data_IF_321500376414
#
_entry.id   IF_321500376414
#
_cell.length_a   1.000
_cell.length_b   1.000
_cell.length_c   1.000
_cell.angle_alpha   90.00
_cell.angle_beta   90.00
_cell.angle_gamma   90.00
#
_symmetry.space_group_name_H-M   'P 1'
#
loop_
_entity.id
_entity.type
_entity.pdbx_description
1 polymer ?
#
# COMPACT_ATOMS: atom_id res chain seq x y z
N UNK A 1 18.56 2.20 -8.63
CA UNK A 1 18.06 2.55 -7.87
C UNK A 1 16.89 1.98 -7.08
N UNK A 2 16.85 0.95 -5.74
CA UNK A 2 15.16 0.50 -5.32
C UNK A 2 14.18 1.80 -5.19
N UNK A 3 13.55 1.52 -5.31
CA UNK A 3 11.79 1.95 -5.66
C UNK A 3 11.62 2.40 -4.16
N UNK A 4 11.33 3.57 -3.28
CA UNK A 4 11.20 3.54 -1.75
C UNK A 4 9.73 4.72 -1.55
N UNK A 5 9.14 4.21 -0.28
CA UNK A 5 7.50 4.77 -0.46
C UNK A 5 8.07 6.92 -0.06
N UNK A 6 7.04 7.33 -0.37
CA UNK A 6 7.50 8.87 -0.50
C UNK A 6 6.49 9.19 -0.08
N UNK A 7 6.53 10.39 1.26
CA UNK A 7 5.72 10.79 2.05
C UNK A 7 5.35 12.18 1.28
N UNK A 8 4.25 12.47 2.06
CA UNK A 8 3.63 13.89 1.47
C UNK A 8 5.03 15.06 1.56
N UNK A 9 5.53 15.10 2.32
CA UNK A 9 6.51 15.92 2.58
C UNK A 9 7.66 15.89 1.50
N UNK A 10 7.75 14.80 0.90
CA UNK A 10 8.86 14.34 -0.20
C UNK A 10 8.10 14.56 -1.65
N UNK A 11 6.28 14.58 -1.79
CA UNK A 11 5.67 14.97 -3.15
C UNK A 11 4.68 16.15 -3.51
N UNK A 12 4.04 16.29 -1.98
CA UNK A 12 3.19 17.65 -2.33
C UNK A 12 3.66 18.69 -1.47
N UNK A 13 3.52 20.31 -2.22
CA UNK A 13 4.14 21.27 -1.57
C UNK A 13 3.05 21.87 -1.33
N UNK A 14 2.69 21.44 0.60
CA UNK A 14 1.72 22.05 0.91
C UNK A 14 2.02 22.06 2.49
N UNK A 15 0.84 23.20 2.99
CA UNK A 15 1.37 23.91 4.16
C UNK A 15 0.32 23.24 5.24
N UNK A 16 -0.47 22.58 4.73
CA UNK A 16 -1.75 22.11 5.68
C UNK A 16 -1.30 20.73 6.11
N UNK A 17 -1.35 20.64 7.42
CA UNK A 17 -1.18 19.83 8.30
C UNK A 17 -1.86 17.95 8.35
N UNK A 18 -3.02 18.72 8.02
CA UNK A 18 -4.08 17.73 7.94
C UNK A 18 -4.08 16.81 6.46
N UNK A 19 -3.87 17.58 5.29
CA UNK A 19 -3.79 17.03 4.17
C UNK A 19 -2.58 16.11 4.01
N UNK A 20 -1.45 16.62 4.27
CA UNK A 20 -0.49 15.90 4.52
C UNK A 20 -0.45 14.46 5.67
N UNK A 21 -1.48 14.64 6.54
CA UNK A 21 -1.89 13.55 7.54
C UNK A 21 -2.30 12.32 6.20
N UNK A 22 -3.17 12.99 5.91
CA UNK A 22 -4.43 11.81 5.21
C UNK A 22 -3.52 11.24 3.88
N UNK A 23 -2.59 12.08 3.16
CA UNK A 23 -1.45 11.73 1.77
C UNK A 23 -1.17 10.40 2.80
N UNK A 24 -0.18 10.54 3.90
CA UNK A 24 0.65 9.60 4.39
C UNK A 24 -0.13 8.41 5.21
N UNK A 25 -1.11 8.20 5.64
CA UNK A 25 -2.18 7.37 6.22
C UNK A 25 -2.41 6.68 4.74
N UNK A 26 -2.84 7.09 3.28
CA UNK A 26 -2.76 5.87 2.49
C UNK A 26 -1.47 5.37 1.99
N UNK A 27 -0.44 6.12 1.79
CA UNK A 27 1.05 5.58 1.70
C UNK A 27 1.35 4.59 3.01
N UNK A 28 0.88 4.90 3.59
CA UNK A 28 1.62 3.55 4.73
C UNK A 28 0.58 2.51 4.93
N UNK A 29 -0.56 2.85 4.30
CA UNK A 29 -1.82 1.32 4.25
C UNK A 29 -2.91 1.84 5.41
N UNK A 30 -2.73 2.44 6.32
CA UNK A 30 -4.08 2.85 6.78
C UNK A 30 -5.37 2.74 6.07
N UNK A 31 -6.25 2.73 6.72
CA UNK A 31 -7.77 2.86 6.24
C UNK A 31 -7.91 4.02 5.84
N UNK A 32 -9.07 4.37 4.63
CA UNK A 32 -9.38 6.10 4.58
C UNK A 32 -9.94 6.53 6.20
N UNK A 33 -9.54 7.63 6.22
CA UNK A 33 -10.23 8.60 7.40
C UNK A 33 -11.81 8.27 7.22
N UNK A 34 -12.70 8.25 6.69
CA UNK A 34 -13.87 8.05 7.18
C UNK A 34 -14.23 6.76 7.46
N UNK A 35 -13.52 5.90 7.60
CA UNK A 35 -14.35 4.31 7.81
C UNK A 35 -13.31 4.34 9.14
N UNK A 36 -11.65 4.88 9.71
CA UNK A 36 -11.05 4.75 11.05
C UNK A 36 -11.73 5.73 11.85
N UNK A 37 -11.95 7.36 11.31
CA UNK A 37 -12.12 8.13 12.35
C UNK A 37 -13.00 9.14 12.16
N UNK A 38 -14.46 8.56 11.60
CA UNK A 38 -15.60 9.46 11.49
C UNK A 38 -15.38 11.44 11.93
N UNK A 39 -14.93 11.28 13.19
CA UNK A 39 -15.78 12.36 14.00
C UNK A 39 -14.46 13.12 13.99
N UNK A 40 -12.99 12.94 13.15
CA UNK A 40 -11.94 14.13 13.56
C UNK A 40 -13.03 15.81 12.93
N UNK A 41 -11.99 16.35 13.46
CA UNK A 41 -12.47 18.08 12.86
C UNK A 41 -12.24 18.39 11.66
N UNK A 42 -10.57 17.55 11.39
CA UNK A 42 -10.34 17.92 9.87
C UNK A 42 -10.78 16.31 9.22
N UNK A 43 -11.61 16.00 9.37
CA UNK A 43 -11.98 14.87 8.56
C UNK A 43 -12.16 15.02 6.93
N UNK A 44 -12.44 16.20 6.57
CA UNK A 44 -12.30 16.84 5.25
C UNK A 44 -10.90 16.59 4.53
N UNK A 45 -10.14 17.38 5.12
CA UNK A 45 -8.70 17.57 5.14
C UNK A 45 -8.14 16.25 4.63
N UNK A 46 -7.96 15.58 5.56
CA UNK A 46 -7.62 14.33 5.81
C UNK A 46 -8.20 12.95 4.24
N UNK A 47 -9.16 13.55 4.31
CA UNK A 47 -9.88 12.71 3.33
C UNK A 47 -9.40 13.30 1.74
N UNK A 48 -9.16 14.33 1.57
CA UNK A 48 -9.00 15.18 0.35
C UNK A 48 -7.29 14.45 0.15
N UNK A 49 -6.40 14.81 1.13
CA UNK A 49 -4.92 13.89 1.09
C UNK A 49 -4.69 12.70 0.89
N UNK A 50 -5.74 11.88 1.09
CA UNK A 50 -6.46 10.05 0.91
C UNK A 50 -5.98 9.83 -0.02
N UNK A 51 -7.52 10.90 -0.65
CA UNK A 51 -8.01 10.46 -1.81
C UNK A 51 -7.31 10.98 -3.23
N UNK A 52 -5.93 12.13 -2.64
CA UNK A 52 -4.97 12.61 -3.79
C UNK A 52 -4.02 11.40 -4.20
N UNK A 53 -3.51 11.36 -2.48
CA UNK A 53 -2.38 9.60 -2.80
C UNK A 53 -2.74 8.51 -3.45
N UNK A 54 -4.18 8.17 -3.27
CA UNK A 54 -4.61 6.93 -4.41
C UNK A 54 -4.69 7.30 -5.53
N UNK A 55 -5.21 8.91 -6.47
CA UNK A 55 -5.39 9.07 -7.33
C UNK A 55 -3.65 8.91 -7.99
N UNK A 56 -2.59 9.52 -7.52
CA UNK A 56 -1.38 9.05 -7.75
C UNK A 56 -1.04 7.96 -7.97
N UNK A 57 -1.35 7.04 -6.77
CA UNK A 57 -1.03 5.71 -7.08
C UNK A 57 -1.76 4.83 -8.40
N UNK A 58 -2.99 5.22 -8.95
CA UNK A 58 -3.56 4.60 -9.44
C UNK A 58 -2.52 5.09 -11.13
N UNK A 59 -2.03 6.39 -10.98
CA UNK A 59 -1.34 6.94 -12.12
C UNK A 59 -0.13 6.68 -12.16
N UNK A 60 0.32 5.52 -11.44
CA UNK A 60 1.70 5.13 -11.40
C UNK A 60 3.16 5.74 -10.78
N UNK A 61 2.53 6.98 -10.29
CA UNK A 61 3.20 8.17 -9.82
C UNK A 61 3.65 7.82 -8.29
N UNK A 62 2.90 7.00 -7.33
CA UNK A 62 3.04 6.63 -5.87
C UNK A 62 3.38 5.64 -5.70
N UNK A 63 4.68 4.81 -5.19
CA UNK A 63 4.74 3.85 -4.26
C UNK A 63 3.51 3.57 -2.83
N UNK A 64 3.02 2.99 -2.61
CA UNK A 64 2.44 3.02 -0.86
C UNK A 64 2.71 1.24 -0.44
N UNK A 65 1.97 1.39 0.51
CA UNK A 65 2.01 -0.32 1.64
C UNK A 65 0.63 -0.50 1.07
N UNK A 66 0.26 -1.86 0.85
CA UNK A 66 -0.93 -2.36 0.47
C UNK A 66 -1.43 -2.87 1.65
N UNK A 67 -2.30 -2.90 2.22
CA UNK A 67 -2.85 -3.87 3.30
C UNK A 67 -3.36 -5.06 3.31
N UNK A 68 -2.55 -6.81 2.86
CA UNK A 68 -2.92 -7.80 2.55
C UNK A 68 -3.53 -8.61 3.87
N UNK A 69 -4.10 -9.34 3.33
CA UNK A 69 -4.80 -10.82 4.58
C UNK A 69 -2.87 -11.35 5.13
N UNK A 70 -3.56 -11.82 6.09
CA UNK A 70 -2.50 -12.43 6.95
C UNK A 70 -2.72 -13.86 6.47
N UNK A 71 -1.63 -14.26 6.59
CA UNK A 71 -1.31 -15.86 6.74
C UNK A 71 -2.84 -17.14 7.12
N UNK A 72 -3.47 -16.38 8.29
CA UNK A 72 -4.27 -16.76 8.73
C UNK A 72 -5.81 -16.23 8.16
N UNK A 73 -5.69 -15.90 7.06
CA UNK A 73 -6.77 -14.76 6.28
C UNK A 73 -7.08 -13.84 6.90
N UNK A 74 -7.20 -13.51 8.07
CA UNK A 74 -7.48 -11.95 8.16
C UNK A 74 -7.07 -11.16 7.95
N UNK A 75 -7.51 -9.85 7.69
CA UNK A 75 -7.18 -8.60 7.64
C UNK A 75 -6.47 -7.93 9.25
N UNK A 76 -5.28 -7.52 8.77
CA UNK A 76 -4.26 -6.97 9.85
C UNK A 76 -5.23 -5.21 9.89
N UNK A 77 -4.88 -5.29 11.03
CA UNK A 77 -5.01 -3.57 11.62
C UNK A 77 -3.51 -2.74 12.20
N UNK A 78 -3.35 -1.57 12.01
CA UNK A 78 -2.25 -0.57 12.69
C UNK A 78 -2.20 -1.02 14.26
N UNK A 79 -1.85 -1.19 15.02
CA UNK A 79 -1.84 -0.54 16.39
C UNK A 79 -0.86 0.26 16.97
N UNK A 80 -0.89 0.76 17.90
CA UNK A 80 1.36 0.52 18.66
C UNK A 80 1.82 1.12 17.64
N UNK A 81 1.75 1.79 16.19
CA UNK A 81 2.77 1.47 15.42
C UNK A 81 3.51 0.30 14.58
N UNK A 82 2.68 -0.54 14.32
CA UNK A 82 2.71 -1.93 13.65
C UNK A 82 1.88 -2.78 13.43
N UNK A 83 1.43 -3.35 12.76
CA UNK A 83 0.52 -4.31 12.44
C UNK A 83 0.54 -5.66 12.83
N UNK A 84 -1.23 -5.89 13.06
CA UNK A 84 -1.81 -6.69 14.12
C UNK A 84 -2.96 -7.33 13.86
N UNK A 85 -2.81 -8.95 13.98
CA UNK A 85 -3.64 -9.45 13.39
C UNK A 85 -4.54 -10.20 14.79
N UNK A 86 -5.96 -10.15 14.62
CA UNK A 86 -6.44 -11.05 15.82
C UNK A 86 -6.69 -12.19 15.63
N UNK A 87 -6.77 -12.62 13.95
CA UNK A 87 -7.03 -14.30 14.16
C UNK A 87 -6.04 -15.00 14.40
N UNK A 88 -5.08 -14.33 14.49
CA UNK A 88 -4.21 -15.15 14.90
C UNK A 88 -3.01 -14.82 16.25
N UNK A 89 -3.32 -13.51 16.69
CA UNK A 89 -2.39 -12.81 18.10
C UNK A 89 -1.39 -12.18 17.33
N UNK A 90 -0.67 -12.28 16.34
CA UNK A 90 0.64 -11.76 16.19
C UNK A 90 0.70 -10.09 15.66
N UNK A 91 1.51 -9.46 16.18
CA UNK A 91 2.32 -8.34 15.95
C UNK A 91 3.19 -8.69 14.83
N UNK A 92 3.59 -7.44 13.92
CA UNK A 92 3.99 -7.62 13.01
C UNK A 92 4.13 -7.79 11.91
N UNK A 93 2.54 -8.54 11.15
CA UNK A 93 2.12 -9.19 10.64
C UNK A 93 2.46 -8.69 9.15
N UNK A 94 2.74 -7.47 8.74
CA UNK A 94 3.34 -7.10 7.33
C UNK A 94 4.29 -7.72 6.77
N UNK A 95 4.90 -7.35 5.53
CA UNK A 95 5.98 -7.81 5.21
C UNK A 95 5.98 -6.79 3.94
N UNK A 96 8.05 -6.85 3.52
CA UNK A 96 8.50 -5.83 2.89
C UNK A 96 7.72 -5.56 1.25
N UNK A 97 7.12 -6.98 1.31
CA UNK A 97 6.55 -6.93 -0.31
C UNK A 97 5.12 -6.52 -0.33
N UNK A 98 4.56 -6.03 0.86
CA UNK A 98 4.00 -5.69 1.07
C UNK A 98 3.39 -3.60 0.36
N UNK A 99 4.59 -3.43 0.51
CA UNK A 99 4.97 -1.94 -0.47
C UNK A 99 4.74 -2.13 -1.43
N UNK A 100 4.36 -1.58 -2.30
CA UNK A 100 4.20 -2.09 -3.78
C UNK A 100 3.95 -0.54 -4.47
N UNK A 101 4.01 -1.34 -5.63
CA UNK A 101 3.83 0.08 -7.12
C UNK A 101 3.06 -0.17 -8.00
N UNK A 102 1.95 0.06 -8.51
CA UNK A 102 0.96 -0.17 -10.12
C UNK A 102 1.46 0.96 -10.73
N UNK A 103 1.79 0.73 -12.14
CA UNK A 103 1.76 1.36 -13.31
C UNK A 103 0.82 0.48 -14.33
N UNK A 104 0.73 1.66 -15.00
CA UNK A 104 -0.15 1.27 -16.54
C UNK A 104 0.74 0.80 -17.47
N UNK A 105 0.60 -0.58 -18.62
CA UNK A 105 0.99 -1.00 -19.26
C UNK A 105 -0.25 -1.53 -19.93
N UNK A 106 -0.23 -0.48 -21.47
CA UNK A 106 -1.12 -0.53 -22.41
C UNK A 106 -1.96 -0.63 -21.61
N UNK A 107 -3.03 -1.95 -21.68
CA UNK A 107 -4.41 -2.00 -21.40
C UNK A 107 -4.46 -2.81 -20.38
N UNK A 108 -3.24 -2.88 -19.67
CA UNK A 108 -2.90 -3.79 -18.75
C UNK A 108 -2.71 -2.85 -17.23
N UNK A 109 -2.42 -3.06 -15.90
CA UNK A 109 -1.90 -2.99 -14.85
C UNK A 109 -0.70 -3.81 -14.34
N UNK A 110 0.54 -3.08 -14.17
CA UNK A 110 1.23 -4.04 -13.36
C UNK A 110 1.84 -3.60 -11.88
N UNK A 111 1.37 -4.69 -10.81
CA UNK A 111 2.21 -4.41 -10.00
C UNK A 111 2.87 -4.82 -9.38
N UNK A 112 3.69 -4.56 -8.33
CA UNK A 112 5.18 -4.88 -8.19
C UNK A 112 5.65 -4.17 -7.08
N UNK A 113 6.85 -5.22 -6.19
CA UNK A 113 7.31 -5.35 -5.11
C UNK A 113 8.17 -3.89 -5.23
N UNK A 114 9.01 -2.80 -4.35
CA UNK A 114 9.58 -2.05 -4.60
C UNK A 114 11.09 -2.28 -5.33
N UNK A 115 11.57 -3.64 -4.78
CA UNK A 115 12.46 -4.08 -5.66
C UNK A 115 12.60 -4.71 -6.50
N UNK A 116 11.40 -4.79 -7.53
CA UNK A 116 11.36 -4.99 -8.89
C UNK A 116 12.09 -4.09 -9.72
N UNK A 117 12.83 -5.08 -10.41
CA UNK A 117 14.55 -4.15 -11.42
C UNK A 117 13.39 -4.12 -12.79
N UNK A 118 13.06 -5.37 -13.51
CA UNK A 118 12.47 -5.22 -14.43
C UNK A 118 11.93 -7.10 -14.99
N UNK A 119 10.92 -6.95 -16.11
CA UNK A 119 10.64 -8.64 -16.14
C UNK A 119 11.39 -9.61 -16.19
N UNK A 120 12.69 -9.32 -16.71
CA UNK A 120 13.54 -10.05 -16.96
C UNK A 120 14.86 -11.01 -16.08
N UNK A 121 14.80 -9.48 -15.02
CA UNK A 121 15.23 -9.79 -13.53
C UNK A 121 15.04 -10.09 -12.52
N UNK A 122 13.85 -9.86 -12.15
CA UNK A 122 12.70 -10.00 -10.96
C UNK A 122 11.33 -10.49 -11.39
N UNK A 123 11.03 -11.57 -10.50
CA UNK A 123 9.72 -12.10 -10.65
C UNK A 123 8.77 -11.43 -9.76
N UNK A 124 9.48 -10.41 -8.64
CA UNK A 124 8.46 -9.51 -7.96
C UNK A 124 7.23 -8.73 -8.15
N UNK A 125 6.54 -9.28 -9.28
CA UNK A 125 5.33 -8.34 -10.56
C UNK A 125 4.28 -9.43 -10.51
N UNK A 126 2.96 -9.02 -10.77
CA UNK A 126 2.27 -9.38 -11.59
C UNK A 126 0.90 -8.47 -12.42
N UNK A 127 0.14 -8.86 -13.54
CA UNK A 127 -0.28 -8.37 -14.10
C UNK A 127 -2.15 -8.46 -13.58
N UNK A 128 -2.83 -7.24 -14.00
CA UNK A 128 -3.72 -7.28 -14.16
C UNK A 128 -5.06 -6.82 -15.16
N UNK A 129 -6.01 -6.59 -15.71
CA UNK A 129 -6.92 -6.24 -16.33
C UNK A 129 -7.15 -4.58 -15.54
N UNK A 130 -7.65 -4.64 -14.65
CA UNK A 130 -7.54 -3.50 -13.45
C UNK A 130 -6.53 -3.64 -12.63
N UNK A 131 -6.46 -1.82 -11.77
CA UNK A 131 -5.59 -1.84 -11.03
C UNK A 131 -6.00 -2.49 -9.73
N UNK A 132 -7.16 -2.76 -9.56
CA UNK A 132 -7.27 -3.58 -8.26
C UNK A 132 -7.31 -5.39 -8.79
N UNK A 133 -7.25 -5.82 -9.66
CA UNK A 133 -7.20 -6.67 -10.16
C UNK A 133 -5.36 -7.72 -9.95
N UNK A 134 -4.69 -6.52 -10.39
CA UNK A 134 -3.33 -6.41 -10.66
C UNK A 134 -2.82 -6.95 -9.33
N UNK A 135 -3.16 -5.58 -8.14
CA UNK A 135 -3.16 -6.27 -6.34
C UNK A 135 -3.22 -7.56 -6.01
N UNK A 136 -4.83 -7.98 -6.63
CA UNK A 136 -5.00 -9.21 -5.73
C UNK A 136 -4.24 -10.18 -6.35
N UNK A 137 -3.81 -10.26 -7.58
CA UNK A 137 -2.84 -11.31 -8.21
C UNK A 137 -1.53 -11.43 -7.78
N UNK A 138 -1.22 -10.28 -7.57
CA UNK A 138 0.23 -9.84 -7.20
C UNK A 138 0.10 -10.42 -5.77
N UNK A 139 -1.22 -10.37 -4.51
CA UNK A 139 -1.09 -10.64 -3.16
C UNK A 139 -1.32 -12.32 -3.34
N UNK A 140 -1.53 -12.81 -4.38
CA UNK A 140 -1.92 -14.26 -4.38
C UNK A 140 -0.53 -14.92 -4.50
N UNK A 141 0.40 -14.59 -5.49
CA UNK A 141 1.56 -14.88 -6.27
C UNK A 141 2.47 -14.92 -4.81
N UNK A 142 2.83 -13.41 -3.94
CA UNK A 142 3.82 -13.44 -2.79
C UNK A 142 3.03 -14.41 -1.94
N UNK A 143 1.84 -14.76 -1.71
CA UNK A 143 1.74 -16.14 -0.48
C UNK A 143 1.49 -17.14 -1.07
N UNK A 144 1.85 -17.58 -2.31
CA UNK A 144 2.02 -19.07 -2.95
C UNK A 144 3.63 -19.60 -3.22
N UNK A 145 4.25 -18.24 -2.76
CA UNK A 145 6.22 -18.32 -3.01
C UNK A 145 6.22 -19.07 -1.92
N UNK A 146 7.12 -19.80 -2.36
CA UNK A 146 7.96 -20.99 -0.92
C UNK A 146 8.62 -20.45 0.16
N UNK A 147 9.04 -19.24 -0.26
CA UNK A 147 9.71 -18.46 0.36
C UNK A 147 9.83 -17.01 0.39
N UNK A 148 9.75 -16.01 1.57
CA UNK A 148 9.17 -14.58 1.91
C UNK A 148 9.91 -14.27 3.35
N UNK A 149 10.98 -14.80 3.83
CA UNK A 149 11.39 -14.03 4.87
C UNK A 149 10.74 -14.18 6.57
N UNK A 150 10.60 -15.32 6.91
CA UNK A 150 10.95 -15.75 8.67
C UNK A 150 12.27 -15.39 8.60
N UNK A 151 12.87 -14.10 9.63
CA UNK A 151 13.63 -14.26 10.86
C UNK A 151 12.61 -13.04 11.28
#
# INVERSE_FOLDING_TARGET
>A
MSEKLKTAQDVINTTNSSVMAGFNMFVLGYESPFKSYPRYYDLAERSRGYDYAENMARDGKLAFTHRFNCSCGHLPFMYGGFWVCNGCGRSGVDNEWWKIKVEKDGDAYCCHGLDFINLQESDNYEFGKSFKEAINKYGEKMKSSPTGGGE
#
